data_IF_128981146162
#
_entry.id   IF_128981146162
#
_cell.length_a   1.000
_cell.length_b   1.000
_cell.length_c   1.000
_cell.angle_alpha   90.00
_cell.angle_beta   90.00
_cell.angle_gamma   90.00
#
_symmetry.space_group_name_H-M   'P 1'
#
loop_
_entity.id
_entity.type
_entity.pdbx_description
1 polymer ?
#
# COMPACT_ATOMS: atom_id res chain seq x y z
N UNK A 1 5.85 -15.81 15.05
CA UNK A 1 7.24 -15.47 14.75
C UNK A 1 7.36 -14.70 13.52
N UNK A 2 8.18 -13.67 12.99
CA UNK A 2 8.37 -12.32 13.06
C UNK A 2 9.65 -12.26 12.12
N UNK A 3 8.76 -11.59 10.86
CA UNK A 3 10.13 -11.55 10.11
C UNK A 3 10.83 -10.32 9.98
N UNK A 4 11.97 -10.00 9.98
CA UNK A 4 12.69 -8.33 9.61
C UNK A 4 13.58 -8.56 8.68
N UNK A 5 12.84 -7.61 7.65
CA UNK A 5 13.79 -7.64 6.43
C UNK A 5 14.50 -6.48 6.51
N UNK A 6 16.44 -6.20 5.93
CA UNK A 6 16.82 -4.68 5.02
C UNK A 6 17.90 -5.17 4.09
N UNK A 7 17.54 -4.45 2.71
CA UNK A 7 18.37 -4.78 2.02
C UNK A 7 18.26 -3.76 0.77
N UNK A 8 19.20 -4.04 -0.01
CA UNK A 8 19.18 -2.78 -1.23
C UNK A 8 18.17 -3.11 -2.71
N UNK A 9 18.56 -4.58 -2.96
CA UNK A 9 18.06 -5.70 -3.70
C UNK A 9 17.90 -6.97 -2.96
N UNK A 10 16.89 -6.99 -2.98
CA UNK A 10 16.06 -8.39 -2.79
C UNK A 10 14.40 -8.96 -3.16
N UNK A 11 14.62 -10.56 -2.94
CA UNK A 11 13.30 -10.86 -3.54
C UNK A 11 12.91 -11.65 -2.31
N UNK A 12 11.96 -11.54 -1.72
CA UNK A 12 11.43 -12.19 -0.31
C UNK A 12 9.90 -12.61 -0.45
N UNK A 13 9.69 -13.67 0.28
CA UNK A 13 8.67 -14.65 0.03
C UNK A 13 8.59 -14.95 2.02
N UNK A 14 7.41 -14.39 2.30
CA UNK A 14 7.51 -15.00 3.57
C UNK A 14 5.70 -15.21 4.44
N UNK A 15 5.67 -15.87 5.10
CA UNK A 15 4.58 -16.27 6.26
C UNK A 15 4.59 -16.13 7.11
N UNK A 16 4.30 -15.07 8.02
CA UNK A 16 5.13 -15.00 9.34
C UNK A 16 3.60 -13.93 9.92
N UNK A 17 3.65 -13.90 11.26
CA UNK A 17 2.48 -13.36 12.05
C UNK A 17 2.37 -11.95 12.03
N UNK A 18 3.71 -11.17 12.26
CA UNK A 18 4.26 -9.97 11.71
C UNK A 18 5.53 -9.94 10.35
N UNK A 19 5.61 -9.25 10.03
CA UNK A 19 6.88 -8.78 9.03
C UNK A 19 6.94 -7.11 8.98
N UNK A 20 8.26 -7.05 9.37
CA UNK A 20 8.66 -5.36 8.61
C UNK A 20 10.07 -5.47 7.40
N UNK A 21 9.70 -4.61 6.61
CA UNK A 21 10.40 -4.75 5.80
C UNK A 21 11.15 -3.51 4.97
N UNK A 22 12.57 -3.19 4.89
CA UNK A 22 13.23 -1.92 4.98
C UNK A 22 13.92 -2.18 3.86
N UNK A 23 14.35 -1.11 2.91
CA UNK A 23 14.96 -1.19 1.46
C UNK A 23 14.86 -0.38 0.17
N UNK A 24 15.11 -0.86 -0.80
CA UNK A 24 15.40 0.16 -2.19
C UNK A 24 14.50 -0.28 -2.86
N UNK A 25 15.05 -1.24 -3.60
CA UNK A 25 14.33 -2.27 -4.87
C UNK A 25 13.90 -3.81 -4.40
N UNK A 26 12.95 -3.52 -4.31
CA UNK A 26 12.45 -4.71 -3.89
C UNK A 26 11.16 -5.54 -4.46
N UNK A 27 11.13 -6.96 -4.76
CA UNK A 27 9.70 -7.52 -4.64
C UNK A 27 9.41 -8.41 -3.64
N UNK A 28 8.18 -8.48 -3.10
CA UNK A 28 7.44 -9.30 -2.05
C UNK A 28 6.08 -9.68 -2.69
N UNK A 29 5.97 -11.05 -1.66
CA UNK A 29 4.87 -11.54 -1.35
C UNK A 29 4.94 -11.75 0.23
N UNK A 30 3.85 -11.18 1.09
CA UNK A 30 3.52 -11.87 2.23
C UNK A 30 2.04 -12.71 2.31
N UNK A 31 2.37 -13.37 3.34
CA UNK A 31 0.78 -13.28 4.16
C UNK A 31 1.09 -13.27 5.78
N UNK A 32 0.07 -12.58 6.48
CA UNK A 32 0.21 -12.34 7.58
C UNK A 32 -0.68 -11.10 7.94
N UNK A 33 -0.78 -11.25 10.02
CA UNK A 33 -1.66 -10.41 10.35
C UNK A 33 -1.29 -9.07 10.41
N UNK A 34 -0.36 -8.53 10.70
CA UNK A 34 0.27 -7.03 10.26
C UNK A 34 1.53 -7.14 9.37
N UNK A 35 2.09 -6.13 8.58
CA UNK A 35 2.79 -5.92 7.52
C UNK A 35 3.10 -4.18 7.65
N UNK A 36 4.50 -3.93 7.89
CA UNK A 36 5.01 -2.87 7.68
C UNK A 36 6.10 -2.50 6.51
N UNK A 37 6.21 -1.69 6.18
CA UNK A 37 6.43 -2.26 4.67
C UNK A 37 7.42 -0.12 4.07
N UNK A 38 8.87 -0.36 4.61
CA UNK A 38 9.38 1.03 3.83
C UNK A 38 10.43 0.88 2.77
N UNK A 39 9.94 1.69 1.48
CA UNK A 39 11.40 1.70 0.69
C UNK A 39 10.68 2.57 -1.00
N UNK A 40 11.72 2.08 -1.63
CA UNK A 40 11.84 3.23 -2.75
C UNK A 40 12.05 2.57 -4.11
N UNK A 41 11.91 1.94 -4.58
CA UNK A 41 10.87 1.08 -5.63
C UNK A 41 11.04 -0.12 -5.95
N UNK A 42 9.60 -0.65 -6.22
CA UNK A 42 9.07 -1.90 -5.52
C UNK A 42 7.42 -2.38 -6.07
N UNK A 43 7.48 -3.74 -6.04
CA UNK A 43 6.29 -4.39 -6.42
C UNK A 43 5.54 -5.29 -4.94
N UNK A 44 4.63 -5.22 -5.07
CA UNK A 44 4.24 -5.75 -3.26
C UNK A 44 2.92 -6.51 -3.88
N UNK A 45 2.82 -7.70 -3.28
CA UNK A 45 1.62 -8.44 -3.47
C UNK A 45 1.32 -8.67 -1.74
N UNK A 46 0.56 -8.31 -1.26
CA UNK A 46 0.09 -8.46 -0.10
C UNK A 46 -1.08 -9.12 1.09
N UNK A 47 -1.00 -9.90 1.31
CA UNK A 47 -2.58 -10.44 2.40
C UNK A 47 -2.21 -10.39 3.39
N UNK A 48 -2.99 -9.45 4.09
CA UNK A 48 -2.88 -9.30 6.07
C UNK A 48 -4.56 -8.72 6.36
N UNK A 49 -4.06 -8.64 7.82
CA UNK A 49 -5.23 -8.53 8.13
C UNK A 49 -5.15 -6.83 8.32
N UNK A 50 -3.61 -6.04 8.69
CA UNK A 50 -3.38 -4.55 8.63
C UNK A 50 -2.24 -4.53 8.22
N UNK A 51 -2.17 -3.76 7.04
CA UNK A 51 -1.16 -3.62 6.32
C UNK A 51 -0.42 -1.78 6.14
N UNK A 52 0.86 -1.60 6.34
CA UNK A 52 1.14 -0.19 6.75
C UNK A 52 2.35 -0.15 5.22
N UNK A 53 2.28 1.02 4.64
CA UNK A 53 3.34 0.96 3.60
C UNK A 53 3.51 2.25 3.17
N UNK A 54 4.74 2.45 2.70
CA UNK A 54 5.66 4.14 3.18
C UNK A 54 6.64 3.76 1.74
N UNK A 55 6.55 4.84 0.98
CA UNK A 55 7.48 4.47 0.04
C UNK A 55 7.21 5.42 -1.31
N UNK A 56 8.69 5.67 -2.47
CA UNK A 56 8.40 6.48 -3.72
C UNK A 56 8.62 5.41 -4.60
N UNK A 57 7.62 5.69 -5.54
CA UNK A 57 7.41 4.73 -6.72
C UNK A 57 7.45 3.64 -6.35
N UNK A 58 6.11 2.89 -6.81
CA UNK A 58 5.48 1.80 -6.44
C UNK A 58 4.14 0.86 -6.90
N UNK A 59 4.37 -0.04 -7.24
CA UNK A 59 2.80 -1.15 -7.48
C UNK A 59 2.36 -1.89 -6.88
N UNK A 60 1.40 -1.90 -6.06
CA UNK A 60 0.80 -2.60 -5.04
C UNK A 60 -0.69 -3.20 -5.56
N UNK A 61 -0.33 -4.08 -5.23
CA UNK A 61 -1.58 -5.06 -4.57
C UNK A 61 -2.10 -5.32 -3.26
N UNK A 62 -2.83 -5.33 -2.79
CA UNK A 62 -3.31 -5.91 -1.46
C UNK A 62 -4.72 -6.02 -1.15
N UNK A 63 -4.75 -7.40 -0.40
CA UNK A 63 -6.16 -7.60 0.44
C UNK A 63 -5.75 -7.11 1.60
N UNK A 64 -6.39 -6.45 2.32
CA UNK A 64 -6.41 -6.25 3.65
C UNK A 64 -7.76 -6.12 4.81
N UNK A 65 -8.09 -5.85 5.88
CA UNK A 65 -9.20 -5.75 6.56
C UNK A 65 -8.88 -4.25 6.35
N UNK A 66 -7.45 -3.53 6.81
CA UNK A 66 -7.39 -2.40 6.79
C UNK A 66 -6.02 -1.98 6.19
N UNK A 67 -5.94 -1.11 5.77
CA UNK A 67 -4.84 -0.22 4.81
C UNK A 67 -4.43 0.68 4.95
N UNK A 68 -2.91 1.15 5.40
CA UNK A 68 -2.90 2.24 5.34
C UNK A 68 -1.34 2.94 4.44
N UNK A 69 -1.35 3.73 3.91
CA UNK A 69 -0.68 4.05 2.69
C UNK A 69 -0.33 5.39 1.97
N UNK A 70 1.18 5.25 1.82
CA UNK A 70 1.73 6.83 1.73
C UNK A 70 2.86 6.89 0.68
N UNK A 71 2.74 7.70 -0.56
CA UNK A 71 3.75 7.57 -1.27
C UNK A 71 3.92 8.74 -2.27
N UNK A 72 4.90 8.64 -2.62
CA UNK A 72 4.97 9.84 -4.29
C UNK A 72 3.84 9.68 -5.06
N UNK A 73 4.69 8.33 -6.14
CA UNK A 73 4.36 7.88 -7.50
C UNK A 73 4.03 6.14 -7.08
N UNK A 74 2.73 6.18 -7.22
CA UNK A 74 2.16 4.75 -6.91
C UNK A 74 1.27 4.29 -7.59
N UNK A 75 0.85 3.19 -8.36
CA UNK A 75 0.00 2.30 -9.08
C UNK A 75 -0.73 1.24 -8.31
N UNK A 76 -2.22 1.64 -7.48
CA UNK A 76 -2.47 0.52 -7.03
C UNK A 76 -4.09 -0.17 -7.30
N UNK A 77 -4.03 -1.53 -6.52
CA UNK A 77 -5.40 -2.08 -6.46
C UNK A 77 -5.02 -2.65 -5.54
N UNK A 78 -6.20 -2.39 -4.31
CA UNK A 78 -6.40 -3.04 -2.90
C UNK A 78 -8.41 -3.56 -2.94
N UNK A 79 -8.21 -4.35 -2.31
CA UNK A 79 -9.61 -5.11 -1.61
C UNK A 79 -9.31 -4.53 -0.23
N UNK A 80 -10.26 -3.68 0.42
CA UNK A 80 -9.75 -4.00 2.19
C UNK A 80 -11.15 -3.46 2.32
N UNK A 81 -11.36 -3.57 3.95
CA UNK A 81 -12.96 -3.26 4.63
C UNK A 81 -12.51 -1.38 4.58
N UNK A 82 -11.44 -1.06 5.66
CA UNK A 82 -10.91 0.36 5.85
C UNK A 82 -9.67 0.50 4.98
N UNK A 83 -9.74 1.77 4.24
CA UNK A 83 -8.71 2.15 3.28
C UNK A 83 -8.33 3.51 3.45
N UNK A 84 -6.47 3.93 3.36
CA UNK A 84 -6.49 5.21 4.23
C UNK A 84 -5.05 5.33 2.99
N UNK A 85 -5.17 6.76 2.25
CA UNK A 85 -4.35 6.77 0.93
C UNK A 85 -3.93 8.19 0.60
N UNK A 86 -2.19 8.29 1.19
CA UNK A 86 -2.07 9.96 0.95
C UNK A 86 -0.83 9.51 -0.07
N UNK A 87 -0.77 10.53 -1.12
CA UNK A 87 0.45 11.11 -2.01
C UNK A 87 0.32 11.94 -3.25
N UNK A 88 1.11 12.06 -3.84
CA UNK A 88 1.43 13.32 -4.87
C UNK A 88 1.35 12.88 -6.53
N UNK A 89 1.39 11.54 -7.37
CA UNK A 89 0.95 11.48 -8.44
C UNK A 89 0.07 9.71 -7.88
N UNK A 90 -0.96 9.71 -7.86
CA UNK A 90 -1.22 8.08 -7.96
C UNK A 90 -2.42 7.76 -9.26
N UNK A 91 -2.46 6.41 -9.66
CA UNK A 91 -3.59 6.36 -10.04
C UNK A 91 -4.04 4.27 -8.84
N UNK A 92 -5.09 4.72 -8.64
CA UNK A 92 -6.19 3.84 -7.44
C UNK A 92 -7.33 3.10 -8.37
N UNK A 93 -7.12 1.72 -7.84
CA UNK A 93 -8.48 0.79 -8.13
C UNK A 93 -9.04 0.82 -6.78
N UNK A 94 -9.68 0.74 -5.69
CA UNK A 94 -10.45 0.57 -4.33
C UNK A 94 -11.68 -0.55 -4.52
N UNK A 95 -11.69 -1.09 -4.10
CA UNK A 95 -13.18 -2.07 -3.58
C UNK A 95 -12.89 -1.84 -1.73
N UNK A 96 -13.91 -1.02 -1.89
CA UNK A 96 -13.88 -0.76 0.17
C UNK A 96 -14.93 -0.88 0.68
N UNK A 97 -14.97 -0.76 2.38
CA UNK A 97 -16.10 -0.61 2.93
C UNK A 97 -16.02 1.66 3.19
N UNK A 98 -14.97 1.50 3.40
CA UNK A 98 -14.87 2.71 3.72
C UNK A 98 -13.30 3.47 2.89
N UNK A 99 -13.12 4.53 3.00
CA UNK A 99 -12.18 4.55 2.17
C UNK A 99 -11.99 6.56 2.29
N UNK A 100 -10.47 7.02 2.57
CA UNK A 100 -10.33 8.06 2.86
C UNK A 100 -9.14 8.13 2.15
N UNK A 101 -9.12 9.03 0.72
CA UNK A 101 -7.92 9.58 -0.17
C UNK A 101 -7.67 11.12 0.42
N UNK A 102 -6.28 11.83 -0.01
CA UNK A 102 -5.34 12.60 0.19
C UNK A 102 -4.54 12.72 -0.90
N UNK A 103 -4.49 13.71 -1.60
CA UNK A 103 -3.42 14.07 -2.83
C UNK A 103 -3.45 15.16 -3.92
N UNK A 104 -2.23 15.01 -4.33
CA UNK A 104 -2.52 15.77 -5.49
C UNK A 104 -2.20 14.90 -6.70
N UNK A 105 -3.01 15.43 -8.32
CA UNK A 105 -2.49 14.73 -9.38
C UNK A 105 -2.96 13.36 -9.55
N UNK A 106 -4.38 12.93 -9.37
CA UNK A 106 -4.82 11.72 -9.16
C UNK A 106 -5.85 11.04 -10.21
N UNK A 107 -6.08 9.70 -10.32
CA UNK A 107 -7.18 9.04 -10.81
C UNK A 107 -7.42 7.84 -10.28
N UNK A 108 -8.86 7.83 -10.10
CA UNK A 108 -9.39 6.85 -9.16
C UNK A 108 -10.46 6.28 -9.54
N UNK A 109 -10.55 4.79 -9.40
CA UNK A 109 -11.56 4.04 -9.47
C UNK A 109 -12.06 3.28 -8.17
N UNK A 110 -12.93 4.08 -7.71
CA UNK A 110 -13.36 3.59 -6.24
C UNK A 110 -14.82 2.74 -6.47
N UNK A 111 -15.13 1.62 -5.98
CA UNK A 111 -16.39 1.07 -5.10
C UNK A 111 -16.28 0.86 -3.66
N UNK A 112 -16.91 1.69 -3.35
CA UNK A 112 -17.14 2.06 -1.38
C UNK A 112 -18.60 2.54 -1.01
N UNK A 113 -18.83 2.17 -0.09
CA UNK A 113 -19.94 2.17 0.60
C UNK A 113 -19.66 3.97 1.04
N UNK A 114 -18.38 4.42 1.71
CA UNK A 114 -18.35 6.00 2.14
C UNK A 114 -16.90 6.05 1.67
N UNK A 115 -16.53 7.81 1.46
CA UNK A 115 -15.75 7.65 0.52
C UNK A 115 -15.22 9.19 0.69
N UNK A 116 -14.32 9.72 1.19
CA UNK A 116 -13.61 11.05 1.33
C UNK A 116 -12.41 11.34 0.69
N UNK A 117 -12.62 12.17 -0.48
CA UNK A 117 -11.13 12.43 -1.21
C UNK A 117 -11.33 13.87 -0.89
N UNK A 118 -10.09 14.18 -0.68
CA UNK A 118 -9.51 15.67 -0.88
C UNK A 118 -8.04 15.43 -2.15
N UNK A 119 -8.55 16.23 -2.63
CA UNK A 119 -7.89 16.56 -3.94
C UNK A 119 -7.17 17.88 -3.99
N UNK A 120 -5.89 18.06 -4.00
CA UNK A 120 -5.18 19.49 -4.35
C UNK A 120 -5.08 19.45 -6.07
N UNK A 121 -5.89 20.41 -7.21
CA UNK A 121 -5.36 20.57 -8.27
C UNK A 121 -4.37 21.45 -8.62
N UNK A 122 -3.01 21.58 -8.71
CA UNK A 122 -2.67 23.07 -8.73
C UNK A 122 -2.51 22.87 -10.99
N UNK A 123 -3.23 23.76 -11.18
CA UNK A 123 -3.43 24.27 -12.71
C UNK A 123 -1.84 24.54 -13.15
#
# INVERSE_FOLDING_TARGET
MDDIGNGRHRQWTTSSMDNIVKGRHQQWMASAVGDIINGRHRQWTTLSKDDISNGRHRQWTTSAMDNFINGQHCQRTTSAMDGIGCGRHHQWTTSSMDNIVKGRHQQWTTSAMDNIVNTQHHQ
#
